data_IF_619712970212
#
_entry.id   IF_619712970212
#
_cell.length_a   1.000
_cell.length_b   1.000
_cell.length_c   1.000
_cell.angle_alpha   90.00
_cell.angle_beta   90.00
_cell.angle_gamma   90.00
#
_symmetry.space_group_name_H-M   'P 1'
#
loop_
_entity.id
_entity.type
_entity.pdbx_description
1 polymer ?
#
# COMPACT_ATOMS: atom_id res chain seq x y z
N UNK A 1 -20.06 -12.69 -1.62
CA UNK A 1 -19.05 -11.77 -2.19
C UNK A 1 -17.55 -11.77 -1.10
N UNK A 2 -16.51 -11.39 -1.43
CA UNK A 2 -16.01 -11.39 -0.05
C UNK A 2 -15.33 -9.84 -0.47
N UNK A 3 -15.99 -8.94 0.01
CA UNK A 3 -15.70 -7.45 0.24
C UNK A 3 -14.61 -7.14 0.55
N UNK A 4 -13.33 -6.27 -0.33
CA UNK A 4 -12.27 -6.22 0.68
C UNK A 4 -12.53 -5.41 1.93
N UNK A 5 -11.26 -6.18 2.90
CA UNK A 5 -11.34 -5.34 4.03
C UNK A 5 -10.18 -4.18 3.84
N UNK A 6 -10.72 -3.01 5.12
CA UNK A 6 -9.41 -2.05 5.03
C UNK A 6 -8.79 -2.38 6.56
N UNK A 7 -7.66 -1.96 6.27
CA UNK A 7 -7.17 -1.59 7.35
C UNK A 7 -6.96 -0.50 7.63
N UNK A 8 -6.55 0.12 8.70
CA UNK A 8 -6.39 1.97 8.62
C UNK A 8 -5.51 1.85 9.90
N UNK A 9 -4.32 2.88 9.27
CA UNK A 9 -3.15 3.47 9.89
C UNK A 9 -2.72 5.21 9.52
N UNK A 10 -1.49 5.54 10.17
CA UNK A 10 -1.16 6.49 9.77
C UNK A 10 0.68 6.37 9.19
N UNK A 11 0.48 7.18 8.20
CA UNK A 11 2.36 7.61 7.97
C UNK A 11 3.46 8.17 8.69
N UNK A 12 4.00 7.04 9.47
CA UNK A 12 5.25 7.25 10.69
C UNK A 12 6.33 7.74 10.00
N UNK A 13 6.71 7.50 9.07
CA UNK A 13 8.16 8.52 8.23
C UNK A 13 8.18 7.61 6.93
N UNK A 14 8.89 8.28 6.60
CA UNK A 14 8.93 8.60 4.53
C UNK A 14 10.41 8.16 4.41
N UNK A 15 10.86 7.40 5.21
CA UNK A 15 12.60 6.54 5.30
C UNK A 15 11.80 5.19 6.15
N UNK A 16 12.50 4.03 5.26
CA UNK A 16 13.07 2.66 5.55
C UNK A 16 13.93 2.74 6.86
N UNK A 17 14.03 1.88 7.64
CA UNK A 17 14.56 1.54 8.93
C UNK A 17 16.10 1.92 8.65
N UNK A 18 16.70 1.69 7.41
CA UNK A 18 17.99 2.25 7.08
C UNK A 18 18.57 3.37 6.48
N UNK A 19 17.14 4.06 6.44
CA UNK A 19 17.00 5.36 5.55
C UNK A 19 17.01 5.40 3.63
N UNK A 20 16.09 4.11 3.63
CA UNK A 20 16.16 3.82 2.27
C UNK A 20 14.70 4.72 2.07
N UNK A 21 14.70 5.67 0.61
CA UNK A 21 14.00 6.57 0.45
C UNK A 21 13.28 6.60 -0.64
N UNK A 22 13.15 4.87 -0.68
CA UNK A 22 11.86 3.92 -1.66
C UNK A 22 11.17 3.40 -0.75
N UNK A 23 11.24 3.89 0.65
CA UNK A 23 10.09 3.04 1.35
C UNK A 23 9.90 3.76 2.35
N UNK A 24 8.36 3.92 2.62
CA UNK A 24 7.42 4.80 3.92
C UNK A 24 7.52 3.60 5.20
N UNK A 25 7.28 4.00 6.48
CA UNK A 25 7.12 3.46 7.60
C UNK A 25 5.49 3.72 7.64
N UNK A 26 4.92 2.88 8.04
CA UNK A 26 3.31 3.30 8.89
C UNK A 26 3.12 2.43 10.21
N UNK A 27 2.26 3.12 10.93
CA UNK A 27 1.87 2.79 12.33
C UNK A 27 0.93 2.07 11.93
N UNK A 28 0.34 0.75 11.47
CA UNK A 28 -0.48 0.08 10.96
C UNK A 28 -0.63 -1.79 11.15
N UNK A 29 -1.78 -1.83 11.61
CA UNK A 29 -1.70 -3.37 12.32
C UNK A 29 -2.88 -4.26 11.05
N UNK A 30 -1.40 -4.55 10.11
CA UNK A 30 -1.78 -5.09 8.88
C UNK A 30 -1.33 -6.59 9.48
N UNK A 31 -2.44 -7.51 8.24
CA UNK A 31 -1.91 -8.90 8.16
C UNK A 31 -1.64 -9.20 7.40
N UNK A 32 -0.92 -10.54 7.55
CA UNK A 32 -0.31 -11.20 6.54
C UNK A 32 -0.78 -11.12 5.33
N UNK A 33 -1.85 -11.70 5.16
CA UNK A 33 -2.70 -11.11 3.83
C UNK A 33 -3.06 -9.84 3.29
N UNK A 34 -2.77 -8.86 3.46
CA UNK A 34 -2.45 -7.47 3.51
C UNK A 34 -1.17 -7.44 2.27
N UNK A 35 -0.24 -8.35 2.44
CA UNK A 35 0.83 -7.67 1.88
C UNK A 35 0.47 -8.03 -0.09
N UNK A 36 0.99 -7.09 -0.41
CA UNK A 36 1.33 -6.34 -1.94
C UNK A 36 -0.07 -5.66 -2.45
N UNK A 37 -1.04 -5.50 -1.15
CA UNK A 37 -1.87 -4.75 -1.12
C UNK A 37 -1.94 -3.23 -2.05
N UNK A 38 -2.53 -2.39 -2.39
CA UNK A 38 -2.75 -0.91 -2.29
C UNK A 38 -2.55 -0.15 -0.97
N UNK A 39 -2.00 0.81 -0.63
CA UNK A 39 -1.95 2.06 0.60
C UNK A 39 -2.61 2.97 -0.12
N UNK A 40 -3.63 3.53 0.20
CA UNK A 40 -4.09 4.49 -0.35
C UNK A 40 -4.14 5.59 0.60
N UNK A 41 -4.18 6.83 0.13
CA UNK A 41 -4.69 8.46 1.04
C UNK A 41 -6.04 8.57 1.21
N UNK A 42 -6.21 9.52 1.50
CA UNK A 42 -7.67 10.20 2.13
C UNK A 42 -8.02 10.69 0.60
N UNK A 43 -7.31 11.16 -0.14
CA UNK A 43 -8.27 11.28 -1.73
C UNK A 43 -8.33 10.08 -2.47
N UNK A 44 -7.95 8.52 -1.75
CA UNK A 44 -8.19 7.52 -2.79
C UNK A 44 -6.92 7.04 -3.72
N UNK A 45 -5.83 8.16 -3.82
CA UNK A 45 -4.94 7.94 -4.63
C UNK A 45 -4.31 6.67 -4.10
N UNK A 46 -3.20 5.99 -4.79
CA UNK A 46 -2.18 4.85 -4.25
C UNK A 46 -1.02 5.72 -3.76
N UNK A 47 -0.78 5.65 -2.43
CA UNK A 47 0.81 6.05 -1.80
C UNK A 47 1.78 5.22 -2.28
N UNK A 48 1.24 4.14 -1.83
CA UNK A 48 2.13 2.86 -2.45
C UNK A 48 1.81 0.95 -2.15
N UNK A 49 2.62 0.44 -2.23
CA UNK A 49 2.40 -1.25 -1.90
C UNK A 49 2.83 -1.64 -0.56
N UNK A 50 2.08 -1.97 0.27
CA UNK A 50 2.21 -2.94 1.42
C UNK A 50 3.26 -3.95 1.04
N UNK A 51 4.62 -3.89 1.78
CA UNK A 51 5.63 -4.75 1.53
C UNK A 51 5.23 -5.93 3.10
N UNK A 52 5.61 -7.34 2.54
CA UNK A 52 5.73 -8.63 3.73
C UNK A 52 7.23 -7.54 4.71
N UNK A 53 6.35 -8.35 6.23
CA UNK A 53 7.19 -7.95 7.21
C UNK A 53 8.95 -8.34 7.18
N UNK A 54 9.55 -7.70 6.93
CA UNK A 54 11.14 -7.71 7.00
C UNK A 54 11.20 -9.19 7.94
N UNK A 55 12.33 -10.31 7.03
CA UNK A 55 12.16 -11.74 7.51
C UNK A 55 14.10 -11.65 7.30
N UNK A 56 14.44 -12.03 8.69
CA UNK A 56 15.85 -12.23 8.71
C UNK A 56 16.83 -11.29 8.59
N UNK A 57 17.02 -10.59 10.02
CA UNK A 57 18.01 -9.92 10.13
C UNK A 57 18.12 -9.71 11.73
N UNK A 58 17.52 -10.72 12.61
CA UNK A 58 17.19 -11.07 13.62
C UNK A 58 16.29 -9.76 14.39
N UNK A 59 15.92 -8.43 13.70
CA UNK A 59 15.32 -7.38 14.47
C UNK A 59 13.83 -8.16 14.45
N UNK A 60 13.26 -7.75 15.88
CA UNK A 60 12.08 -7.82 16.22
C UNK A 60 10.99 -6.89 16.35
N UNK A 61 10.62 -6.21 15.26
CA UNK A 61 9.79 -5.18 15.47
C UNK A 61 8.27 -5.09 16.10
N UNK A 62 7.82 -3.99 16.81
CA UNK A 62 6.52 -3.88 16.74
C UNK A 62 5.37 -4.19 15.91
N UNK A 63 4.18 -4.86 16.43
CA UNK A 63 3.10 -5.58 15.71
C UNK A 63 1.99 -4.67 14.57
N UNK A 64 2.63 -3.52 15.24
CA UNK A 64 1.75 -1.80 14.05
C UNK A 64 3.25 -1.30 13.27
N UNK A 65 4.36 -2.02 13.10
CA UNK A 65 5.37 -1.57 11.81
C UNK A 65 4.79 -1.89 10.39
N UNK A 66 4.33 -1.28 9.50
CA UNK A 66 4.25 -1.57 8.19
C UNK A 66 5.18 -0.93 7.57
N UNK A 67 5.39 -1.54 6.38
CA UNK A 67 6.26 -0.92 5.31
C UNK A 67 5.60 -0.55 4.02
N UNK A 68 5.85 0.48 3.30
CA UNK A 68 5.27 0.35 1.88
C UNK A 68 6.22 0.68 0.74
N UNK A 69 6.35 -0.32 -0.20
CA UNK A 69 6.84 0.65 -1.26
C UNK A 69 6.39 1.85 -2.37
N UNK A 70 7.02 2.78 -2.13
CA UNK A 70 6.18 4.02 -2.11
C UNK A 70 5.80 4.30 -3.88
N UNK A 71 4.67 5.10 -3.89
CA UNK A 71 4.17 5.32 -5.40
C UNK A 71 4.94 5.40 -6.06
N UNK A 72 6.02 6.50 -6.45
CA UNK A 72 6.86 6.67 -7.09
C UNK A 72 7.97 5.40 -7.45
N UNK A 73 8.59 4.75 -6.91
CA UNK A 73 8.90 3.39 -7.05
C UNK A 73 7.83 2.54 -8.19
N UNK A 74 6.55 2.45 -7.45
CA UNK A 74 5.54 1.60 -8.48
C UNK A 74 5.86 2.25 -9.75
N UNK A 75 5.82 3.65 -10.18
CA UNK A 75 5.57 4.32 -11.47
C UNK A 75 6.93 4.09 -12.15
N UNK A 76 8.13 4.12 -11.60
CA UNK A 76 9.01 3.69 -12.13
C UNK A 76 8.95 2.50 -12.99
N UNK A 77 9.10 1.44 -12.01
CA UNK A 77 8.56 -0.10 -12.11
C UNK A 77 7.67 -0.54 -13.42
N UNK A 78 6.38 0.46 -13.03
CA UNK A 78 5.56 0.28 -14.06
C UNK A 78 6.21 0.67 -16.11
N UNK A 79 6.91 2.17 -15.09
CA UNK A 79 7.52 2.37 -16.94
C UNK A 79 8.06 2.11 -17.84
N UNK A 80 8.89 1.22 -16.39
CA UNK A 80 10.32 0.52 -16.95
C UNK A 80 9.59 -1.23 -17.85
N UNK A 81 8.39 -1.00 -17.58
CA UNK A 81 7.68 -2.64 -18.33
C UNK A 81 6.85 -1.82 -19.13
N UNK A 82 6.58 -0.59 -19.39
CA UNK A 82 5.88 -0.18 -20.65
C UNK A 82 4.50 0.50 -20.22
N UNK A 83 4.21 0.13 -18.89
CA UNK A 83 2.94 0.38 -18.31
C UNK A 83 3.03 2.08 -17.62
N UNK A 84 1.72 3.08 -18.64
CA UNK A 84 1.59 4.54 -17.64
C UNK A 84 1.04 4.48 -16.51
N UNK A 85 1.45 4.71 -15.57
CA UNK A 85 0.59 4.98 -14.46
C UNK A 85 -0.68 5.78 -14.64
N UNK A 86 -1.73 6.03 -14.36
CA UNK A 86 -2.54 7.54 -14.25
C UNK A 86 -2.37 8.12 -12.91
N UNK A 87 -1.67 9.43 -12.75
CA UNK A 87 -1.83 10.03 -11.88
C UNK A 87 -3.07 10.74 -11.47
N UNK A 88 -3.74 10.72 -9.99
CA UNK A 88 -4.85 11.36 -9.63
C UNK A 88 -4.67 12.81 -9.70
N UNK A 89 -4.90 13.64 -9.63
CA UNK A 89 -5.14 15.10 -9.16
C UNK A 89 -5.94 15.49 -7.86
N UNK A 90 -5.50 16.49 -7.23
CA UNK A 90 -6.12 16.47 -5.74
C UNK A 90 -7.91 16.46 -5.78
N UNK A 91 -8.37 15.74 -5.13
CA UNK A 91 -9.73 15.61 -5.10
C UNK A 91 -9.70 15.75 -3.79
N UNK A 92 -11.00 15.88 -3.32
CA UNK A 92 -10.86 16.23 -1.83
C UNK A 92 -11.31 14.89 -0.59
N UNK A 93 -11.01 15.00 0.34
CA UNK A 93 -11.01 13.73 1.17
C UNK A 93 -12.55 12.88 1.22
N UNK A 94 -12.39 12.05 1.01
CA UNK A 94 -13.30 10.71 1.11
C UNK A 94 -14.05 10.33 2.18
N UNK A 95 -15.10 9.67 2.81
CA UNK A 95 -15.44 9.29 3.86
C UNK A 95 -14.83 7.52 4.10
N UNK A 96 -14.79 7.02 5.28
CA UNK A 96 -14.72 5.43 5.21
C UNK A 96 -15.45 4.77 4.56
N UNK A 97 -16.55 5.01 4.41
CA UNK A 97 -17.92 4.07 3.12
C UNK A 97 -17.05 4.21 1.68
N UNK A 98 -16.66 5.94 1.30
CA UNK A 98 -16.29 5.79 -0.17
C UNK A 98 -14.91 5.32 -0.51
N UNK A 99 -14.28 5.10 0.66
CA UNK A 99 -12.81 4.60 0.35
C UNK A 99 -12.84 2.94 0.73
N UNK A 100 -13.86 3.04 1.38
CA UNK A 100 -14.04 1.08 0.90
C UNK A 100 -14.71 1.06 -0.36
N UNK A 101 -15.18 1.57 -1.02
CA UNK A 101 -16.06 1.37 -2.67
C UNK A 101 -15.10 1.57 -3.54
N UNK A 102 -14.41 2.64 -3.24
CA UNK A 102 -13.19 2.86 -4.48
C UNK A 102 -11.77 1.49 -4.15
N UNK A 103 -11.74 1.22 -2.93
CA UNK A 103 -10.08 0.52 -2.94
C UNK A 103 -11.18 -1.04 -3.57
N UNK A 104 -12.40 -1.10 -3.49
CA UNK A 104 -13.08 -2.56 -3.78
C UNK A 104 -13.44 -2.60 -5.63
N UNK A 105 -13.02 -1.21 -6.31
CA UNK A 105 -12.83 -1.35 -7.67
C UNK A 105 -11.23 -1.45 -8.27
N UNK A 106 -10.53 -1.17 -7.22
CA UNK A 106 -8.93 -1.11 -7.50
C UNK A 106 -8.89 -2.41 -7.54
N UNK A 107 -8.66 -3.21 -6.69
CA UNK A 107 -8.44 -4.67 -6.06
C UNK A 107 -9.39 -5.93 -7.31
N UNK A 108 -8.59 -6.55 -7.99
CA UNK A 108 -9.02 -7.62 -8.87
C UNK A 108 -8.81 -8.89 -8.13
N UNK A 109 -9.47 -9.92 -8.41
CA UNK A 109 -9.43 -11.61 -8.27
C UNK A 109 -8.50 -12.19 -9.01
N UNK A 110 -7.17 -12.65 -8.69
CA UNK A 110 -6.29 -13.30 -9.85
C UNK A 110 -6.71 -14.64 -9.30
N UNK A 111 -7.20 -15.57 -10.05
CA UNK A 111 -7.45 -16.64 -9.52
C UNK A 111 -6.89 -17.41 -10.76
N UNK A 112 -5.97 -18.40 -10.20
CA UNK A 112 -4.74 -19.46 -11.34
C UNK A 112 -5.66 -20.77 -11.28
N UNK A 113 -6.13 -21.10 -12.53
CA UNK A 113 -6.93 -21.91 -12.88
C UNK A 113 -5.70 -22.94 -13.32
N UNK A 114 -5.54 -24.58 -12.75
CA UNK A 114 -4.37 -25.16 -13.84
C UNK A 114 -4.92 -25.66 -15.18
#
# INVERSE_FOLDING_TARGET
>A
LSSPTLTYGTLADVSGLSGEPEISRLEIRAQDGDTGGPVIDQSGSVAGMLLASPSGDGRVLPTDVGFIAKGATLTDFLAANGVTAATAGFAGSMTPYELSGHAADLTVLVSCWD
#
